data_IF_949575899727
#
_entry.id   IF_949575899727
#
_cell.length_a   1.000
_cell.length_b   1.000
_cell.length_c   1.000
_cell.angle_alpha   90.00
_cell.angle_beta   90.00
_cell.angle_gamma   90.00
#
_symmetry.space_group_name_H-M   'P 1'
#
loop_
_entity.id
_entity.type
_entity.pdbx_description
1 polymer ?
#
# COMPACT_ATOMS: atom_id res chain seq x y z
N UNK A 1 26.74 -4.26 -15.01
CA UNK A 1 25.01 -3.55 -14.73
C UNK A 1 25.23 -2.47 -14.79
N UNK A 2 24.37 -1.26 -15.06
CA UNK A 2 24.59 -0.11 -15.26
C UNK A 2 24.38 0.66 -14.03
N UNK A 3 25.88 1.47 -13.69
CA UNK A 3 26.21 2.13 -12.33
C UNK A 3 24.81 2.92 -11.69
N UNK A 4 23.93 3.36 -12.47
CA UNK A 4 22.35 3.98 -12.00
C UNK A 4 21.87 2.95 -11.15
N UNK A 5 21.89 1.80 -11.87
CA UNK A 5 20.58 0.59 -11.62
C UNK A 5 21.83 0.28 -9.84
N UNK A 6 22.96 0.35 -9.78
CA UNK A 6 23.65 -0.21 -8.32
C UNK A 6 23.13 0.68 -7.38
N UNK A 7 23.27 2.54 -7.48
CA UNK A 7 22.53 3.19 -6.63
C UNK A 7 21.28 2.75 -6.33
N UNK A 8 20.61 2.72 -6.97
CA UNK A 8 19.28 2.15 -6.42
C UNK A 8 19.14 0.90 -5.66
N UNK A 9 20.06 0.33 -6.20
CA UNK A 9 19.86 -1.05 -5.09
C UNK A 9 20.18 -0.59 -3.66
N UNK A 10 21.38 -0.18 -3.69
CA UNK A 10 21.74 0.34 -2.47
C UNK A 10 20.97 0.99 -1.79
N UNK A 11 20.36 2.10 -2.42
CA UNK A 11 18.99 3.00 -1.60
C UNK A 11 18.36 2.16 -0.86
N UNK A 12 17.43 1.20 -2.14
CA UNK A 12 16.42 0.08 -1.37
C UNK A 12 16.86 -0.59 -0.29
N UNK A 13 17.99 -1.42 -0.57
CA UNK A 13 18.27 -1.87 0.78
C UNK A 13 18.66 -0.85 2.04
N UNK A 14 19.40 0.36 1.85
CA UNK A 14 18.93 0.87 2.95
C UNK A 14 17.55 1.31 3.72
N UNK A 15 16.59 1.32 2.68
CA UNK A 15 15.27 1.80 3.14
C UNK A 15 14.26 0.34 3.77
N UNK A 16 15.07 -0.78 3.90
CA UNK A 16 14.67 -1.89 4.11
C UNK A 16 13.72 -2.13 5.33
N UNK A 17 14.38 -1.53 6.44
CA UNK A 17 13.80 -1.55 7.55
C UNK A 17 12.30 -0.92 7.74
N UNK A 18 12.47 0.39 7.12
CA UNK A 18 11.10 1.50 7.27
C UNK A 18 9.97 0.59 6.33
N UNK A 19 10.77 0.40 4.75
CA UNK A 19 10.09 -0.98 3.99
C UNK A 19 9.03 -1.90 5.13
N UNK A 20 10.15 -2.77 5.52
CA UNK A 20 9.18 -3.38 6.93
C UNK A 20 8.45 -2.85 8.03
N UNK A 21 8.42 -1.75 8.51
CA UNK A 21 7.83 -1.19 9.59
C UNK A 21 6.76 -1.10 8.58
N UNK A 22 6.41 -0.09 7.50
CA UNK A 22 5.08 0.04 6.79
C UNK A 22 4.78 -0.99 6.02
N UNK A 23 5.23 -2.21 6.04
CA UNK A 23 4.64 -3.15 5.49
C UNK A 23 3.70 -3.59 6.76
N UNK A 24 4.22 -3.66 7.79
CA UNK A 24 3.72 -4.50 9.21
C UNK A 24 2.46 -3.55 9.31
N UNK A 25 3.03 -1.98 9.33
CA UNK A 25 1.64 -1.59 9.74
C UNK A 25 0.59 -1.07 8.75
N UNK A 26 0.74 -1.71 7.32
CA UNK A 26 -0.43 -2.17 6.50
C UNK A 26 -1.12 -3.04 6.68
N UNK A 27 -0.41 -4.42 7.41
CA UNK A 27 -1.16 -6.02 7.40
C UNK A 27 -1.91 -5.98 8.87
N UNK A 28 -1.38 -5.07 9.71
CA UNK A 28 -2.17 -5.10 10.76
C UNK A 28 -3.53 -3.86 10.72
N UNK A 29 -3.74 -3.30 9.61
CA UNK A 29 -4.45 -2.45 9.64
C UNK A 29 -6.06 -3.42 9.55
N UNK A 30 -5.88 -4.58 9.15
CA UNK A 30 -6.47 -5.31 8.76
C UNK A 30 -7.93 -4.99 7.44
N UNK A 31 -7.98 -5.35 6.42
CA UNK A 31 -8.62 -5.05 5.45
C UNK A 31 -9.32 -5.46 4.35
N UNK A 32 -10.52 -6.16 4.99
CA UNK A 32 -11.18 -7.37 4.43
C UNK A 32 -12.02 -6.58 3.46
N UNK A 33 -12.25 -7.24 2.01
CA UNK A 33 -13.01 -6.52 1.41
C UNK A 33 -14.57 -6.39 1.27
N UNK A 34 -15.15 -7.07 2.38
CA UNK A 34 -16.38 -7.50 2.99
C UNK A 34 -16.59 -5.94 4.12
N UNK A 35 -15.60 -5.81 4.17
CA UNK A 35 -15.60 -4.21 5.43
C UNK A 35 -15.33 -3.12 4.58
N UNK A 36 -15.71 -2.08 4.17
CA UNK A 36 -15.62 -0.98 3.31
C UNK A 36 -15.27 -0.08 3.70
N UNK A 37 -15.31 0.03 5.49
CA UNK A 37 -14.85 0.94 6.63
C UNK A 37 -13.49 0.90 6.89
N UNK A 38 -13.05 -0.83 6.96
CA UNK A 38 -11.55 -1.17 6.91
C UNK A 38 -10.91 -0.90 5.69
N UNK A 39 -11.67 -1.10 4.78
CA UNK A 39 -10.73 -0.88 3.24
C UNK A 39 -10.71 1.02 2.93
N UNK A 40 -11.51 1.90 3.12
CA UNK A 40 -11.27 2.83 3.19
C UNK A 40 -10.38 3.54 4.55
N UNK A 41 -10.22 2.91 5.45
CA UNK A 41 -9.02 3.54 6.82
C UNK A 41 -7.70 2.70 6.07
N UNK A 42 -7.63 2.43 4.90
CA UNK A 42 -6.20 1.92 4.50
C UNK A 42 -6.10 2.78 3.60
N UNK A 43 -6.99 3.00 2.87
CA UNK A 43 -6.79 3.87 2.34
C UNK A 43 -6.37 5.85 2.20
N UNK A 44 -7.23 6.05 3.38
CA UNK A 44 -6.77 7.14 3.73
C UNK A 44 -5.29 7.08 4.32
N UNK A 45 -4.58 5.72 4.97
CA UNK A 45 -3.59 5.99 5.65
C UNK A 45 -2.49 5.96 4.48
N UNK A 46 -2.61 5.12 3.40
CA UNK A 46 -1.75 4.93 2.01
C UNK A 46 -1.55 6.67 1.82
N UNK A 47 -2.90 7.24 1.15
CA UNK A 47 -3.03 8.41 1.10
C UNK A 47 -2.21 10.17 2.06
N UNK A 48 -2.51 9.70 3.25
CA UNK A 48 -1.32 10.38 4.22
C UNK A 48 0.29 9.80 3.99
N UNK A 49 0.65 8.67 3.95
CA UNK A 49 1.63 8.29 3.56
C UNK A 49 2.86 8.47 2.21
N UNK A 50 1.92 8.49 1.06
CA UNK A 50 2.21 8.95 -0.10
C UNK A 50 2.15 10.51 -0.03
N UNK A 51 1.42 11.26 0.60
CA UNK A 51 1.68 13.01 0.44
C UNK A 51 2.89 13.30 0.65
N UNK A 52 3.70 12.80 0.82
CA UNK A 52 5.28 13.62 0.85
C UNK A 52 5.94 13.33 -0.37
N UNK A 53 5.24 12.28 -1.66
CA UNK A 53 6.09 11.83 -2.44
C UNK A 53 5.03 12.21 -3.92
N UNK A 54 3.75 12.50 -3.66
CA UNK A 54 2.52 12.83 -5.13
C UNK A 54 2.67 14.11 -5.07
N UNK A 55 2.59 14.30 -6.42
CA UNK A 55 2.22 15.56 -6.73
C UNK A 55 0.73 15.45 -6.91
N UNK A 56 0.03 14.82 -7.00
CA UNK A 56 -1.94 14.69 -6.74
C UNK A 56 -2.24 13.44 -6.08
N UNK A 57 -3.09 13.45 -5.19
CA UNK A 57 -3.73 13.09 -4.19
C UNK A 57 -4.99 12.65 -4.41
N UNK A 58 -5.61 11.91 -4.46
CA UNK A 58 -7.08 11.65 -4.92
C UNK A 58 -7.62 10.70 -4.24
N UNK A 59 -8.73 10.85 -3.48
CA UNK A 59 -9.81 9.14 -3.06
C UNK A 59 -11.20 9.71 -3.49
N UNK A 60 -11.16 8.50 -4.63
CA UNK A 60 -12.13 8.50 -5.16
C UNK A 60 -13.21 7.09 -4.60
N UNK A 61 -14.29 7.87 -3.85
CA UNK A 61 -15.30 7.44 -3.13
C UNK A 61 -16.18 6.05 -4.20
N UNK A 62 -15.63 5.02 -3.29
CA UNK A 62 -16.96 4.14 -3.81
C UNK A 62 -18.14 3.71 -3.02
N UNK A 63 -19.38 2.90 -3.49
CA UNK A 63 -20.65 2.83 -2.84
C UNK A 63 -20.17 1.90 -2.53
N UNK A 64 -20.27 0.05 -3.13
CA UNK A 64 -20.31 -0.59 -2.87
C UNK A 64 -19.12 -1.45 -1.80
N UNK A 65 -17.71 -0.75 -2.53
CA UNK A 65 -16.35 -1.21 -1.98
C UNK A 65 -15.80 0.05 -1.39
N UNK A 66 -14.49 -0.48 -0.62
CA UNK A 66 -13.16 0.52 -0.16
C UNK A 66 -13.26 1.27 -1.53
N UNK A 67 -13.31 2.94 -0.77
CA UNK A 67 -12.67 3.64 -1.44
C UNK A 67 -11.42 3.55 -2.99
N UNK A 68 -10.69 4.40 -3.75
CA UNK A 68 -9.92 3.88 -4.23
C UNK A 68 -8.85 5.09 -4.43
N UNK A 69 -7.59 5.11 -4.05
CA UNK A 69 -6.67 5.73 -4.09
C UNK A 69 -5.80 6.06 -5.77
N UNK A 70 -6.37 7.06 -5.76
CA UNK A 70 -5.21 7.68 -7.42
C UNK A 70 -4.36 8.46 -6.81
N UNK A 71 -2.71 8.57 -6.62
CA UNK A 71 -1.52 9.04 -6.66
C UNK A 71 -0.97 9.35 -8.25
N UNK A 72 -0.53 10.63 -8.29
CA UNK A 72 0.58 10.85 -9.48
C UNK A 72 1.57 11.92 -9.19
N UNK A 73 2.74 11.22 -9.90
CA UNK A 73 4.29 11.87 -9.82
C UNK A 73 4.48 12.34 -10.82
N UNK A 74 5.24 13.59 -11.16
CA UNK A 74 5.82 14.13 -12.25
C UNK A 74 4.66 14.05 -13.17
N UNK A 75 5.50 14.53 -14.35
CA UNK A 75 4.48 15.01 -16.07
C UNK A 75 5.35 14.69 -17.32
N UNK A 76 4.65 14.34 -17.97
CA UNK A 76 5.82 14.23 -19.33
C UNK A 76 4.94 13.21 -20.41
N UNK A 77 5.49 13.30 -21.69
CA UNK A 77 4.74 12.23 -22.69
C UNK A 77 4.68 11.08 -22.49
N UNK A 78 5.67 10.64 -22.60
CA UNK A 78 5.11 8.77 -21.54
C UNK A 78 4.25 8.59 -20.49
N UNK A 79 3.76 7.88 -19.97
CA UNK A 79 2.62 8.06 -18.73
C UNK A 79 2.58 5.97 -18.66
N UNK A 80 3.18 5.20 -17.45
CA UNK A 80 3.33 4.74 -16.54
C UNK A 80 2.01 4.28 -15.54
N UNK A 81 1.18 3.64 -15.96
CA UNK A 81 -0.02 3.25 -14.88
C UNK A 81 0.32 2.16 -13.80
N UNK A 82 0.42 2.30 -12.76
CA UNK A 82 0.70 1.60 -12.01
C UNK A 82 -0.46 0.84 -11.27
N UNK A 83 -1.42 -0.41 -11.49
CA UNK A 83 -2.90 -0.32 -11.05
C UNK A 83 -2.27 -1.57 -9.65
N UNK A 84 -2.57 -1.94 -8.19
CA UNK A 84 -2.69 -2.68 -7.16
C UNK A 84 -3.83 -2.74 -6.62
N UNK A 85 -4.27 -3.91 -6.16
CA UNK A 85 -5.58 -4.55 -4.84
C UNK A 85 -4.67 -4.50 -3.65
N UNK A 86 -5.27 -3.38 -3.14
CA UNK A 86 -4.66 -3.64 -1.37
C UNK A 86 -5.74 -4.79 -0.81
N UNK A 87 -4.87 -6.03 -0.48
CA UNK A 87 -4.88 -7.38 -0.06
C UNK A 87 -6.54 -7.45 0.75
N UNK A 88 -7.15 -8.80 0.45
CA UNK A 88 -8.33 -9.41 1.18
C UNK A 88 -7.33 -11.18 1.52
N UNK A 89 -7.48 -11.10 2.94
CA UNK A 89 -7.40 -12.61 3.47
C UNK A 89 -8.40 -12.80 4.75
N UNK A 90 -9.14 -13.76 5.26
CA UNK A 90 -9.46 -13.97 6.10
C UNK A 90 -8.66 -14.62 7.20
N UNK A 91 -7.36 -13.73 8.03
CA UNK A 91 -6.43 -14.81 8.38
C UNK A 91 -6.92 -14.52 9.85
N UNK A 92 -7.86 -14.47 10.17
CA UNK A 92 -8.37 -14.90 11.27
C UNK A 92 -8.21 -16.23 11.74
N UNK A 93 -8.07 -17.31 10.74
CA UNK A 93 -8.27 -18.34 10.67
C UNK A 93 -6.83 -18.92 11.15
N UNK A 94 -5.28 -18.38 10.98
CA UNK A 94 -4.58 -18.93 11.81
C UNK A 94 -3.49 -18.46 12.70
N UNK A 95 -4.21 -17.58 13.46
CA UNK A 95 -4.08 -17.26 15.21
C UNK A 95 -4.83 -18.25 15.63
N UNK A 96 -6.12 -18.78 15.40
CA UNK A 96 -6.85 -19.64 16.23
C UNK A 96 -6.21 -21.27 16.05
N UNK A 97 -5.11 -21.25 14.79
CA UNK A 97 -5.01 -23.23 14.98
C UNK A 97 -3.27 -23.41 15.57
N UNK A 98 -2.59 -21.89 15.82
CA UNK A 98 -1.91 -22.12 17.15
C UNK A 98 -1.70 -21.90 17.92
N UNK A 99 -2.95 -22.08 18.69
CA UNK A 99 -3.21 -22.19 19.92
C UNK A 99 -4.12 -23.23 20.29
N UNK A 100 -3.78 -24.56 19.57
CA UNK A 100 -4.12 -26.08 19.70
C UNK A 100 -3.26 -26.62 19.30
N UNK A 101 -2.40 -26.89 19.53
CA UNK A 101 -1.09 -28.03 19.62
C UNK A 101 -0.22 -27.87 20.50
#
# INVERSE_FOLDING_TARGET
>A
MDESILKIVEYLEDQRSDLLEMIETVVNMDSPSSDKSACDRLIRYLAEVSSSIADKIEIVPMTEYGDCLMATVGSGNGQVLVLSHLLIPRTALIARLMKTI
#
